data_IF_123998319713
#
_entry.id   IF_123998319713
#
_cell.length_a   1.000
_cell.length_b   1.000
_cell.length_c   1.000
_cell.angle_alpha   90.00
_cell.angle_beta   90.00
_cell.angle_gamma   90.00
#
_symmetry.space_group_name_H-M   'P 1'
#
loop_
_entity.id
_entity.type
_entity.pdbx_description
1 polymer ?
#
# COMPACT_ATOMS: atom_id res chain seq x y z
N UNK A 1 -40.91 13.91 11.01
CA UNK A 1 -42.05 14.57 10.19
C UNK A 1 -43.42 14.40 10.83
N UNK A 2 -44.36 15.08 11.54
CA UNK A 2 -45.83 15.46 12.04
C UNK A 2 -46.53 15.75 11.38
N UNK A 3 -47.51 15.06 11.24
CA UNK A 3 -48.98 16.01 11.03
C UNK A 3 -50.16 15.49 11.58
N UNK A 4 -50.19 16.92 11.93
CA UNK A 4 -51.68 17.11 13.09
C UNK A 4 -52.87 17.08 12.56
N UNK A 5 -53.12 16.37 12.11
CA UNK A 5 -54.71 16.26 11.52
C UNK A 5 -55.96 16.38 12.92
N UNK A 6 -56.37 17.28 12.74
CA UNK A 6 -57.38 18.14 13.68
C UNK A 6 -58.37 17.18 15.07
N UNK A 7 -58.03 16.02 15.36
CA UNK A 7 -58.50 15.12 16.78
C UNK A 7 -57.40 14.21 16.76
N UNK A 8 -56.23 14.07 16.62
CA UNK A 8 -55.20 13.15 16.76
C UNK A 8 -53.94 13.31 16.38
N UNK A 9 -53.14 13.20 17.30
CA UNK A 9 -51.63 13.39 17.52
C UNK A 9 -50.82 12.09 16.51
N UNK A 10 -50.03 12.15 15.90
CA UNK A 10 -49.18 11.07 14.85
C UNK A 10 -47.98 11.09 15.32
N UNK A 11 -47.21 10.37 15.91
CA UNK A 11 -45.80 10.49 16.09
C UNK A 11 -45.00 9.09 15.39
N UNK A 12 -43.89 9.64 14.52
CA UNK A 12 -43.00 8.80 14.10
C UNK A 12 -41.79 8.62 14.69
N UNK A 13 -41.23 8.08 14.85
CA UNK A 13 -39.61 8.23 15.69
C UNK A 13 -38.67 7.04 14.99
N UNK A 14 -37.71 7.01 14.49
CA UNK A 14 -36.57 6.09 13.69
C UNK A 14 -35.35 6.72 15.11
N UNK A 15 -34.71 5.81 15.99
CA UNK A 15 -33.63 5.56 16.56
C UNK A 15 -32.73 4.55 16.10
N UNK A 16 -31.96 4.93 15.59
CA UNK A 16 -30.71 4.80 15.47
C UNK A 16 -30.10 3.76 16.74
N UNK A 17 -29.65 2.38 16.82
CA UNK A 17 -28.74 2.11 17.69
C UNK A 17 -27.58 0.72 17.29
N UNK A 18 -27.13 0.83 17.91
CA UNK A 18 -25.69 -0.27 18.14
C UNK A 18 -25.69 -1.31 18.56
N UNK A 19 -25.71 -2.68 18.79
CA UNK A 19 -25.77 -3.84 19.28
C UNK A 19 -24.76 -5.05 18.16
N UNK A 20 -24.61 -5.95 19.22
CA UNK A 20 -23.52 -7.35 18.82
C UNK A 20 -24.28 -8.22 18.57
N UNK A 21 -23.65 -8.82 17.01
CA UNK A 21 -24.43 -9.62 16.09
C UNK A 21 -24.57 -11.02 16.51
N UNK A 22 -23.75 -11.57 17.66
CA UNK A 22 -22.70 -12.60 18.20
C UNK A 22 -22.61 -13.76 17.00
N UNK A 23 -22.17 -12.91 16.14
CA UNK A 23 -21.93 -13.98 14.92
C UNK A 23 -20.66 -14.42 14.67
N UNK A 24 -19.73 -15.41 14.31
CA UNK A 24 -18.22 -15.42 14.27
C UNK A 24 -17.90 -14.87 12.76
N UNK A 25 -18.69 -14.23 12.09
CA UNK A 25 -17.85 -13.39 10.93
C UNK A 25 -19.18 -12.73 10.65
N UNK A 26 -18.90 -11.74 10.48
CA UNK A 26 -17.73 -10.72 10.45
C UNK A 26 -16.90 -10.40 11.79
N UNK A 27 -15.82 -9.80 11.28
CA UNK A 27 -14.70 -10.03 12.66
C UNK A 27 -14.99 -8.67 13.39
N UNK A 28 -15.70 -7.79 12.78
CA UNK A 28 -16.80 -6.81 13.59
C UNK A 28 -17.85 -6.90 14.46
N UNK A 29 -17.78 -7.12 15.72
CA UNK A 29 -18.85 -7.79 16.58
C UNK A 29 -20.13 -6.86 16.33
N UNK A 30 -20.00 -5.65 16.05
CA UNK A 30 -21.13 -4.54 16.02
C UNK A 30 -22.02 -4.48 15.00
N UNK A 31 -23.02 -4.02 14.66
CA UNK A 31 -24.39 -3.95 13.98
C UNK A 31 -25.18 -2.52 14.35
N UNK A 32 -25.12 -1.65 13.30
CA UNK A 32 -26.20 -0.40 13.10
C UNK A 32 -27.15 -0.95 12.31
N UNK A 33 -28.46 -1.21 14.16
CA UNK A 33 -30.12 -1.13 13.74
C UNK A 33 -30.65 0.37 13.79
N UNK A 34 -31.75 0.10 13.31
CA UNK A 34 -32.89 1.26 14.06
C UNK A 34 -34.12 0.42 14.21
N UNK A 35 -34.57 1.68 15.07
CA UNK A 35 -36.17 1.23 15.94
C UNK A 35 -36.86 1.95 15.42
N UNK A 36 -37.76 1.83 14.47
CA UNK A 36 -38.98 2.48 14.30
C UNK A 36 -39.33 2.58 15.41
N UNK A 37 -40.51 3.42 15.80
CA UNK A 37 -41.44 3.52 16.85
C UNK A 37 -42.70 4.36 16.34
N UNK A 38 -43.74 3.88 15.92
CA UNK A 38 -45.05 4.95 15.61
C UNK A 38 -46.02 4.72 16.75
N UNK A 39 -46.57 6.02 16.96
CA UNK A 39 -47.67 6.08 18.01
C UNK A 39 -48.92 7.02 17.44
N UNK A 40 -50.00 6.47 17.71
CA UNK A 40 -51.36 7.35 17.48
C UNK A 40 -52.06 7.79 18.68
N UNK A 41 -51.97 8.47 18.86
CA UNK A 41 -53.02 8.98 20.02
C UNK A 41 -54.12 9.50 19.30
N UNK A 42 -55.21 9.22 19.95
CA UNK A 42 -56.87 9.34 19.38
C UNK A 42 -57.38 10.22 21.06
N UNK A 43 -57.67 11.47 20.49
CA UNK A 43 -58.20 12.24 21.63
C UNK A 43 -59.45 11.87 22.11
N UNK A 44 -60.65 11.14 20.90
CA UNK A 44 -61.76 10.75 21.79
C UNK A 44 -61.94 10.14 22.13
N UNK A 45 -61.22 9.04 22.29
CA UNK A 45 -60.96 7.46 23.33
C UNK A 45 -60.25 7.67 24.24
N UNK A 46 -59.20 8.92 24.17
CA UNK A 46 -57.84 9.17 25.31
C UNK A 46 -57.25 7.84 25.38
N UNK A 47 -56.91 7.45 24.06
CA UNK A 47 -56.01 5.77 23.74
C UNK A 47 -55.07 6.15 23.49
N UNK A 48 -53.85 5.63 23.50
CA UNK A 48 -52.54 5.83 22.33
C UNK A 48 -52.28 3.90 21.87
N UNK A 49 -52.36 4.01 20.68
CA UNK A 49 -51.65 3.20 19.73
C UNK A 49 -50.23 3.23 19.37
N UNK A 50 -49.63 1.49 19.59
CA UNK A 50 -48.39 2.03 19.28
C UNK A 50 -48.06 0.67 18.15
N UNK A 51 -47.20 0.59 17.14
CA UNK A 51 -46.60 0.04 16.12
C UNK A 51 -44.97 0.25 16.96
N UNK A 52 -44.34 -1.18 16.79
CA UNK A 52 -42.86 -1.06 16.87
C UNK A 52 -41.94 -1.97 16.00
N UNK A 53 -41.73 -1.41 15.47
CA UNK A 53 -40.14 -2.27 14.08
C UNK A 53 -39.38 -2.15 14.62
N UNK A 54 -39.02 -3.86 14.52
CA UNK A 54 -37.73 -4.27 15.20
C UNK A 54 -37.22 -3.52 16.71
N UNK A 55 -37.81 -4.18 17.77
CA UNK A 55 -37.86 -3.41 18.94
C UNK A 55 -36.51 -4.01 19.29
N UNK A 56 -35.53 -3.63 20.31
CA UNK A 56 -34.62 -4.55 20.69
C UNK A 56 -35.06 -5.26 21.97
N UNK A 57 -34.66 -6.32 22.03
CA UNK A 57 -34.28 -7.37 23.00
C UNK A 57 -35.00 -7.41 24.07
N UNK A 58 -34.38 -6.12 24.85
CA UNK A 58 -34.77 -5.72 26.35
C UNK A 58 -36.16 -4.80 26.32
N UNK A 59 -36.97 -4.20 25.05
CA UNK A 59 -37.66 -3.37 25.27
C UNK A 59 -38.63 -4.38 24.96
N UNK A 60 -38.46 -5.59 24.25
CA UNK A 60 -39.53 -6.73 23.75
C UNK A 60 -39.40 -6.83 25.77
N UNK A 61 -38.83 -7.78 26.07
CA UNK A 61 -38.83 -8.23 27.31
C UNK A 61 -39.75 -7.61 28.65
N UNK A 62 -39.32 -6.01 28.41
CA UNK A 62 -39.86 -4.91 29.31
C UNK A 62 -40.97 -4.54 28.57
N UNK A 63 -41.66 -4.78 27.72
CA UNK A 63 -43.11 -5.02 27.42
C UNK A 63 -43.71 -6.39 27.52
N UNK A 64 -43.10 -7.62 27.94
CA UNK A 64 -44.06 -8.62 28.02
C UNK A 64 -43.76 -9.00 29.60
N UNK A 65 -43.05 -8.20 30.37
CA UNK A 65 -43.08 -8.27 31.84
C UNK A 65 -43.92 -6.72 32.53
N UNK A 66 -44.28 -6.27 31.62
CA UNK A 66 -45.23 -4.91 32.09
C UNK A 66 -44.71 -3.63 32.33
N UNK A 67 -43.97 -4.09 32.02
CA UNK A 67 -42.81 -2.55 32.62
C UNK A 67 -43.13 -1.60 31.97
N UNK A 68 -43.48 -1.86 30.72
CA UNK A 68 -43.21 -0.39 30.20
C UNK A 68 -45.12 -0.57 29.76
N UNK A 69 -45.93 0.27 29.99
CA UNK A 69 -47.32 0.20 29.83
C UNK A 69 -47.81 0.86 28.75
N UNK A 70 -48.09 0.56 27.61
CA UNK A 70 -48.44 1.00 26.50
C UNK A 70 -49.97 1.67 26.13
N UNK A 71 -50.25 1.17 26.95
CA UNK A 71 -51.96 1.61 27.06
C UNK A 71 -52.07 2.75 28.24
N UNK A 72 -51.82 3.95 28.38
CA UNK A 72 -51.47 4.49 29.61
C UNK A 72 -52.92 5.63 28.89
N UNK A 73 -53.34 6.01 29.78
CA UNK A 73 -54.74 7.44 29.55
C UNK A 73 -53.81 8.28 29.68
N UNK A 74 -52.96 8.67 30.38
CA UNK A 74 -51.83 9.89 30.51
C UNK A 74 -51.09 10.46 28.64
N UNK A 75 -51.52 11.19 28.80
CA UNK A 75 -50.44 11.35 27.52
C UNK A 75 -48.95 11.58 27.99
N UNK A 76 -48.79 12.28 29.19
CA UNK A 76 -47.07 12.33 29.85
C UNK A 76 -46.36 10.70 30.15
N UNK A 77 -47.24 10.17 30.16
CA UNK A 77 -46.94 8.71 30.55
C UNK A 77 -46.69 7.72 29.25
N UNK A 78 -47.05 8.29 27.73
CA UNK A 78 -46.82 8.14 26.52
C UNK A 78 -45.63 8.72 26.19
N UNK A 79 -45.07 10.12 26.64
CA UNK A 79 -43.91 10.53 26.28
C UNK A 79 -42.51 10.08 27.32
N UNK A 80 -42.73 9.64 28.33
CA UNK A 80 -42.10 8.70 29.52
C UNK A 80 -41.25 7.08 28.18
N UNK A 81 -42.76 6.47 28.09
CA UNK A 81 -42.36 5.45 27.29
C UNK A 81 -41.38 6.26 25.71
N UNK A 82 -41.52 7.05 25.48
CA UNK A 82 -40.78 7.05 23.95
C UNK A 82 -39.50 7.42 25.02
N UNK A 83 -39.37 7.81 26.04
CA UNK A 83 -38.04 8.51 26.52
C UNK A 83 -36.96 7.06 27.31
N UNK A 84 -38.10 5.84 27.80
CA UNK A 84 -37.50 4.78 28.08
C UNK A 84 -36.79 3.91 26.59
N UNK A 85 -37.45 4.03 25.49
CA UNK A 85 -37.29 3.01 24.12
C UNK A 85 -35.93 4.30 23.92
N UNK A 86 -35.80 5.31 23.92
CA UNK A 86 -34.66 5.97 23.46
C UNK A 86 -33.10 5.59 24.51
N UNK A 87 -33.73 5.62 25.40
CA UNK A 87 -33.18 5.09 26.74
C UNK A 87 -32.06 3.96 26.67
N UNK A 88 -32.74 2.58 26.16
CA UNK A 88 -32.95 1.55 26.03
C UNK A 88 -32.42 1.70 24.92
N UNK A 89 -32.26 2.36 23.75
CA UNK A 89 -31.56 2.58 22.49
C UNK A 89 -30.35 2.53 22.55
N UNK A 90 -29.89 3.43 23.40
CA UNK A 90 -28.73 4.38 23.48
C UNK A 90 -27.63 3.65 24.69
N UNK A 91 -28.24 2.39 25.67
CA UNK A 91 -27.30 1.79 26.12
C UNK A 91 -25.96 1.23 25.66
N UNK A 92 -25.74 1.12 24.20
CA UNK A 92 -24.64 0.18 23.42
C UNK A 92 -24.07 0.92 22.87
N UNK A 93 -24.12 2.71 23.06
CA UNK A 93 -23.19 3.45 22.54
C UNK A 93 -21.74 3.62 23.38
N UNK A 94 -22.06 3.54 24.21
CA UNK A 94 -20.36 3.38 25.50
C UNK A 94 -19.44 2.25 25.04
N UNK A 95 -20.25 1.24 24.92
CA UNK A 95 -19.55 -0.04 24.45
C UNK A 95 -18.84 -0.16 23.01
N UNK A 96 -19.69 0.31 21.90
CA UNK A 96 -19.08 0.14 20.94
C UNK A 96 -18.51 1.94 20.51
N UNK A 97 -18.28 2.83 21.70
CA UNK A 97 -17.31 3.84 21.49
C UNK A 97 -15.86 3.42 22.22
N UNK A 98 -15.99 2.47 22.83
CA UNK A 98 -14.84 1.79 23.37
C UNK A 98 -14.28 0.90 23.02
N UNK A 99 -14.92 0.49 22.39
CA UNK A 99 -14.00 -1.03 21.38
C UNK A 99 -13.34 -0.12 20.15
N UNK A 100 -14.18 0.71 19.48
CA UNK A 100 -13.44 1.72 18.62
C UNK A 100 -12.30 2.49 19.14
N UNK A 101 -11.84 2.62 20.32
CA UNK A 101 -11.07 3.76 20.88
C UNK A 101 -10.34 2.54 21.41
N UNK A 102 -10.30 1.61 21.43
CA UNK A 102 -9.39 0.22 21.90
C UNK A 102 -8.81 -0.35 20.27
N UNK A 103 -9.65 -0.55 19.87
CA UNK A 103 -9.05 -0.73 18.33
C UNK A 103 -8.10 0.69 17.25
N UNK A 104 -8.35 1.63 17.98
CA UNK A 104 -7.72 2.73 17.44
C UNK A 104 -6.41 2.84 18.57
N UNK A 105 -6.27 2.64 19.44
CA UNK A 105 -5.58 2.69 20.71
C UNK A 105 -4.50 1.50 20.12
N UNK A 106 -4.51 0.38 19.87
CA UNK A 106 -3.35 -0.46 19.14
C UNK A 106 -3.27 -0.42 17.85
N UNK A 107 -3.65 0.25 17.19
CA UNK A 107 -3.02 0.82 15.95
C UNK A 107 -1.97 1.89 15.85
N UNK A 108 -2.26 3.14 17.20
CA UNK A 108 -1.30 3.93 17.52
C UNK A 108 -0.30 3.55 18.07
N UNK A 109 -0.12 2.61 19.61
CA UNK A 109 1.03 1.99 20.00
C UNK A 109 1.52 1.53 18.60
N UNK A 110 1.31 0.38 17.73
CA UNK A 110 1.83 0.05 16.75
C UNK A 110 2.71 1.21 16.05
N UNK A 111 1.88 2.22 15.60
CA UNK A 111 2.82 2.89 14.99
C UNK A 111 3.77 4.14 15.69
N UNK A 112 3.49 4.35 17.04
CA UNK A 112 4.36 4.79 17.76
C UNK A 112 5.65 4.23 18.22
N UNK A 113 5.14 2.90 18.85
CA UNK A 113 6.75 1.61 19.32
C UNK A 113 6.87 1.22 18.64
N UNK A 114 7.32 1.41 16.99
CA UNK A 114 7.75 1.08 15.86
C UNK A 114 9.27 1.55 16.18
N UNK A 115 10.17 0.58 16.27
CA UNK A 115 11.71 0.12 16.25
C UNK A 115 12.00 0.33 14.55
N UNK A 116 12.83 1.62 15.01
CA UNK A 116 14.15 1.76 13.66
C UNK A 116 13.65 0.99 12.33
N UNK A 117 13.56 1.76 11.68
CA UNK A 117 12.93 1.99 9.85
C UNK A 117 14.19 1.06 8.87
N UNK A 118 15.56 1.16 9.81
CA UNK A 118 16.59 -0.02 8.98
C UNK A 118 16.33 -1.43 9.44
N UNK A 119 15.88 -1.61 10.61
CA UNK A 119 15.93 -3.25 11.24
C UNK A 119 14.87 -3.66 11.67
N UNK A 120 13.25 -3.34 10.96
CA UNK A 120 12.03 -3.95 11.06
C UNK A 120 11.85 -4.82 9.86
N UNK A 121 12.35 -6.32 9.82
CA UNK A 121 11.88 -7.14 8.87
C UNK A 121 10.22 -7.58 9.27
N UNK A 122 9.97 -7.83 8.15
CA UNK A 122 8.47 -9.15 7.85
C UNK A 122 6.85 -8.55 8.96
N UNK A 123 7.22 -8.70 10.33
CA UNK A 123 6.02 -8.30 11.14
C UNK A 123 5.79 -7.28 11.66
N UNK A 124 5.88 -6.26 12.16
CA UNK A 124 6.13 -4.99 12.34
C UNK A 124 5.93 -4.12 11.55
N UNK A 125 5.81 -3.95 10.49
CA UNK A 125 5.88 -2.91 9.37
C UNK A 125 4.67 -2.45 8.99
N UNK A 126 4.49 -1.16 9.67
CA UNK A 126 3.54 -0.66 9.38
C UNK A 126 3.51 -0.25 7.32
N UNK A 127 2.03 -0.97 7.24
CA UNK A 127 1.26 -1.21 5.97
C UNK A 127 0.70 -0.37 5.54
N UNK A 128 -0.16 -0.04 4.41
CA UNK A 128 -1.23 0.42 3.82
C UNK A 128 -2.45 -0.11 4.26
N UNK A 129 -2.60 -1.57 5.20
CA UNK A 129 -3.09 -1.77 5.84
C UNK A 129 -3.58 -1.45 6.75
N UNK A 130 -2.83 -0.95 7.83
CA UNK A 130 -3.73 -0.11 8.80
C UNK A 130 -3.99 1.33 8.57
N UNK A 131 -3.98 2.17 7.20
CA UNK A 131 -4.70 3.21 6.81
C UNK A 131 -5.71 2.82 6.47
N UNK A 132 -5.97 1.79 5.99
CA UNK A 132 -7.34 0.98 5.50
C UNK A 132 -8.15 0.76 6.59
N UNK A 133 -7.43 0.29 7.98
CA UNK A 133 -8.00 -0.16 8.99
C UNK A 133 -8.42 1.42 9.95
N UNK A 134 -7.48 2.64 9.38
CA UNK A 134 -8.44 3.89 10.41
C UNK A 134 -9.41 4.28 9.41
N UNK A 135 -9.34 4.79 8.26
CA UNK A 135 -10.49 4.78 7.61
C UNK A 135 -12.08 3.86 7.71
N UNK A 136 -11.88 2.61 8.08
CA UNK A 136 -13.06 2.16 8.60
C UNK A 136 -13.25 2.31 9.90
N UNK A 137 -12.72 2.05 10.84
CA UNK A 137 -12.77 2.85 12.16
C UNK A 137 -13.03 4.66 12.10
N UNK A 138 -12.66 5.69 11.42
CA UNK A 138 -12.97 6.49 10.96
C UNK A 138 -14.30 6.80 10.84
N UNK A 139 -15.23 5.66 9.43
CA UNK A 139 -16.13 6.08 8.57
C UNK A 139 -17.46 5.42 10.00
N UNK A 140 -16.69 4.43 10.77
CA UNK A 140 -17.76 3.93 11.88
C UNK A 140 -18.64 4.88 12.86
N UNK A 141 -16.56 5.55 13.19
CA UNK A 141 -16.71 6.58 14.04
C UNK A 141 -17.95 7.82 13.80
N UNK A 142 -17.99 7.81 12.72
CA UNK A 142 -18.43 8.79 11.39
C UNK A 142 -19.75 8.78 11.95
N UNK A 143 -20.47 7.66 11.31
CA UNK A 143 -21.94 6.66 11.16
C UNK A 143 -22.21 7.30 13.04
N UNK A 144 -21.54 6.63 14.02
CA UNK A 144 -22.06 6.62 15.02
C UNK A 144 -22.14 8.11 15.49
N UNK A 145 -21.77 9.19 15.46
CA UNK A 145 -21.93 10.60 16.07
C UNK A 145 -23.33 10.99 15.09
N UNK A 146 -23.02 10.81 13.64
CA UNK A 146 -24.28 11.14 12.61
C UNK A 146 -25.94 10.37 13.52
N UNK A 147 -25.83 8.95 14.12
CA UNK A 147 -26.88 8.22 15.17
C UNK A 147 -27.25 8.87 15.85
N UNK A 148 -26.38 9.52 16.89
CA UNK A 148 -25.92 10.14 18.03
C UNK A 148 -26.71 11.32 17.91
N UNK A 149 -26.41 12.51 16.58
CA UNK A 149 -26.65 13.88 16.90
C UNK A 149 -28.15 13.49 15.94
N UNK A 150 -28.95 12.72 15.53
CA UNK A 150 -30.16 12.29 14.81
C UNK A 150 -30.85 11.58 16.34
N UNK A 151 -30.68 10.98 16.99
CA UNK A 151 -30.87 11.02 18.62
C UNK A 151 -31.16 12.06 19.19
N UNK A 152 -30.38 12.72 19.54
CA UNK A 152 -30.50 14.04 19.94
C UNK A 152 -31.54 14.82 19.48
N UNK A 153 -32.19 15.10 18.13
CA UNK A 153 -32.93 15.68 17.71
C UNK A 153 -34.08 14.99 18.22
N UNK A 154 -34.22 14.37 17.73
CA UNK A 154 -35.43 13.25 18.53
C UNK A 154 -35.55 13.92 19.82
N UNK A 155 -35.00 14.05 20.58
CA UNK A 155 -34.97 14.76 22.20
C UNK A 155 -35.64 15.41 22.31
N UNK A 156 -34.76 16.50 21.55
CA UNK A 156 -34.91 18.17 21.81
C UNK A 156 -36.49 18.48 20.87
N UNK A 157 -36.99 17.46 19.79
CA UNK A 157 -38.31 17.39 18.90
C UNK A 157 -39.11 16.96 20.47
N UNK A 158 -38.79 15.99 21.28
CA UNK A 158 -39.88 15.93 22.55
C UNK A 158 -39.79 16.98 23.24
N UNK A 159 -39.18 17.26 23.51
CA UNK A 159 -38.63 18.94 24.49
C UNK A 159 -39.50 19.83 24.30
N UNK A 160 -39.45 20.34 22.81
CA UNK A 160 -40.15 21.42 22.45
C UNK A 160 -41.78 21.15 22.02
N UNK A 161 -42.05 19.88 22.12
CA UNK A 161 -43.59 19.38 21.83
C UNK A 161 -44.31 19.28 23.87
N UNK A 162 -43.14 18.91 24.84
CA UNK A 162 -43.94 19.36 26.04
C UNK A 162 -43.93 20.50 26.34
N UNK A 163 -43.03 21.65 25.68
CA UNK A 163 -43.03 22.79 26.39
C UNK A 163 -44.35 23.40 25.23
N UNK A 164 -44.75 23.28 24.13
CA UNK A 164 -46.07 23.60 23.42
C UNK A 164 -47.11 23.11 24.17
N UNK A 165 -47.42 21.63 24.57
CA UNK A 165 -48.58 20.99 25.32
C UNK A 165 -48.36 21.97 26.39
N UNK A 166 -47.30 21.96 27.25
CA UNK A 166 -47.52 22.66 28.46
C UNK A 166 -48.08 24.34 28.55
N UNK A 167 -47.25 25.00 27.41
CA UNK A 167 -48.46 26.12 27.20
C UNK A 167 -49.96 26.15 27.15
N UNK A 168 -50.11 25.16 26.14
CA UNK A 168 -51.99 24.73 25.74
C UNK A 168 -52.57 24.64 26.94
N UNK A 169 -52.31 23.76 28.13
CA UNK A 169 -52.56 23.01 29.21
C UNK A 169 -52.67 24.35 30.12
N UNK A 170 -51.98 25.06 30.53
CA UNK A 170 -51.47 26.45 31.33
C UNK A 170 -52.86 27.27 30.73
N UNK A 171 -53.37 27.81 29.49
CA UNK A 171 -54.09 28.01 29.17
C UNK A 171 -55.82 27.39 29.33
N UNK A 172 -55.89 26.50 29.23
CA UNK A 172 -57.33 25.92 29.67
C UNK A 172 -57.22 25.67 31.17
N UNK A 173 -56.60 25.39 31.92
CA UNK A 173 -56.68 24.76 33.53
C UNK A 173 -55.56 25.27 34.23
N UNK A 174 -56.21 26.52 35.09
CA UNK A 174 -55.10 27.54 35.73
C UNK A 174 -54.66 26.52 37.28
N UNK A 175 -55.77 25.66 37.96
CA UNK A 175 -55.89 25.45 39.26
C UNK A 175 -55.33 24.04 39.54
N UNK A 176 -54.87 23.51 38.75
CA UNK A 176 -54.44 21.62 38.93
C UNK A 176 -52.92 21.73 39.46
N UNK A 177 -52.74 21.96 40.60
CA UNK A 177 -51.50 21.27 41.28
C UNK A 177 -50.94 20.18 40.90
N UNK A 178 -49.93 19.71 39.66
CA UNK A 178 -48.73 18.97 40.18
C UNK A 178 -47.98 18.75 38.77
N UNK A 179 -47.18 20.20 39.09
CA UNK A 179 -46.31 20.62 37.84
C UNK A 179 -44.84 19.32 37.74
N UNK A 180 -45.02 18.08 39.25
CA UNK A 180 -44.32 17.50 39.40
C UNK A 180 -43.74 16.38 38.30
N UNK A 181 -44.52 16.35 37.78
CA UNK A 181 -43.99 15.03 36.96
C UNK A 181 -43.60 15.78 35.38
N UNK A 182 -44.04 16.62 35.08
CA UNK A 182 -43.42 17.42 34.21
C UNK A 182 -41.83 18.10 34.41
N UNK A 183 -41.85 18.46 35.08
CA UNK A 183 -40.30 19.10 35.46
C UNK A 183 -39.18 17.78 36.00
N UNK A 184 -39.42 16.67 36.13
CA UNK A 184 -38.99 15.28 36.83
C UNK A 184 -38.90 14.70 34.89
N UNK A 185 -40.17 14.73 34.16
CA UNK A 185 -39.59 14.97 32.78
C UNK A 185 -38.31 15.64 32.22
N UNK A 186 -38.83 16.80 32.24
CA UNK A 186 -37.95 17.74 31.13
C UNK A 186 -36.10 17.98 32.04
N UNK A 187 -36.21 17.58 33.43
CA UNK A 187 -35.12 17.34 33.65
C UNK A 187 -34.49 15.89 33.50
N UNK A 188 -35.14 14.90 33.28
CA UNK A 188 -34.31 13.77 32.85
C UNK A 188 -34.47 13.75 30.70
N UNK A 189 -35.04 14.11 30.13
CA UNK A 189 -34.57 14.94 29.07
C UNK A 189 -33.36 15.24 29.09
N UNK A 190 -33.05 16.19 29.85
CA UNK A 190 -32.27 17.25 29.70
C UNK A 190 -30.87 16.64 29.96
N UNK A 191 -30.70 15.65 31.03
CA UNK A 191 -29.94 14.95 31.36
C UNK A 191 -29.26 14.08 30.72
N UNK A 192 -30.47 13.70 29.74
CA UNK A 192 -29.84 12.37 28.42
C UNK A 192 -29.18 12.88 27.55
N UNK A 193 -30.07 14.33 27.25
CA UNK A 193 -29.36 14.81 25.79
C UNK A 193 -27.77 15.39 26.33
N UNK A 194 -27.76 15.29 27.38
CA UNK A 194 -26.10 15.82 28.10
C UNK A 194 -25.04 14.25 28.00
N UNK A 195 -25.76 13.16 28.21
CA UNK A 195 -25.18 11.52 28.08
C UNK A 195 -24.74 11.87 26.54
N UNK A 196 -26.04 11.98 25.71
CA UNK A 196 -25.14 11.88 24.02
C UNK A 196 -24.49 12.72 23.74
N UNK A 197 -24.94 13.77 24.40
CA UNK A 197 -23.82 15.05 23.96
C UNK A 197 -22.11 14.55 24.15
N UNK A 198 -22.09 14.06 25.51
CA UNK A 198 -20.58 13.32 25.76
C UNK A 198 -20.43 12.39 25.05
N UNK A 199 -21.04 11.21 24.47
CA UNK A 199 -20.70 10.03 23.42
C UNK A 199 -20.35 10.60 22.25
N UNK A 200 -21.13 11.58 21.58
CA UNK A 200 -21.02 12.64 20.19
C UNK A 200 -19.90 13.42 20.48
N UNK A 201 -19.63 13.52 21.56
CA UNK A 201 -18.18 14.57 21.98
C UNK A 201 -16.77 13.16 21.37
N UNK A 202 -17.08 11.94 22.25
CA UNK A 202 -15.73 10.73 22.52
C UNK A 202 -15.79 10.47 20.80
N UNK A 203 -17.02 10.42 19.94
CA UNK A 203 -17.25 9.54 18.42
C UNK A 203 -16.42 10.51 17.62
N UNK A 204 -16.34 12.24 18.22
CA UNK A 204 -15.61 13.36 17.61
C UNK A 204 -14.25 13.23 17.91
N UNK A 205 -14.00 12.60 18.78
CA UNK A 205 -12.41 12.72 19.32
C UNK A 205 -11.64 11.90 18.71
N UNK A 206 -12.53 10.42 18.26
CA UNK A 206 -11.97 9.01 17.50
C UNK A 206 -11.72 9.92 16.14
N UNK A 207 -12.55 10.23 15.81
CA UNK A 207 -12.42 11.00 14.28
C UNK A 207 -10.98 11.62 14.12
N UNK A 208 -10.85 12.89 14.55
CA UNK A 208 -9.34 13.59 14.50
C UNK A 208 -8.31 13.21 15.21
N UNK A 209 -8.54 12.29 16.11
CA UNK A 209 -7.28 11.20 17.10
C UNK A 209 -6.77 10.32 15.35
N UNK A 210 -8.09 9.28 14.47
CA UNK A 210 -7.79 8.37 13.38
C UNK A 210 -7.21 9.69 12.21
N UNK A 211 -7.51 11.03 12.53
CA UNK A 211 -6.54 12.00 11.48
C UNK A 211 -5.48 11.77 11.60
N UNK A 212 -4.97 12.05 12.78
CA UNK A 212 -3.95 12.37 13.55
C UNK A 212 -2.61 11.72 12.96
N UNK A 213 -3.11 9.81 13.51
CA UNK A 213 -2.78 8.94 13.27
C UNK A 213 -2.14 8.47 11.87
N UNK A 214 -3.48 9.01 10.80
CA UNK A 214 -3.11 8.62 9.90
C UNK A 214 -1.44 9.49 8.88
N UNK A 215 -1.94 10.51 9.43
CA UNK A 215 -0.46 11.56 9.23
C UNK A 215 0.22 11.29 9.39
N UNK A 216 0.87 11.08 10.72
CA UNK A 216 1.81 10.14 11.32
C UNK A 216 2.23 8.54 10.13
N UNK A 217 1.49 8.22 10.28
CA UNK A 217 1.58 6.87 9.35
C UNK A 217 2.12 6.92 8.10
N UNK A 218 1.54 7.86 7.21
CA UNK A 218 2.20 8.63 6.20
C UNK A 218 3.79 9.33 5.79
N UNK A 219 4.00 10.52 7.28
CA UNK A 219 4.91 10.78 7.44
C UNK A 219 6.05 9.62 7.65
N UNK A 220 5.22 8.68 8.32
CA UNK A 220 6.53 7.56 8.87
C UNK A 220 6.75 6.38 7.35
N UNK A 221 5.57 6.65 6.59
CA UNK A 221 6.28 5.91 5.09
C UNK A 221 6.91 6.81 4.27
N UNK A 222 6.96 7.94 4.12
CA UNK A 222 7.54 9.27 3.46
C UNK A 222 8.87 9.08 4.21
N UNK A 223 9.35 8.86 5.56
CA UNK A 223 10.78 9.07 5.87
C UNK A 223 11.46 7.38 5.09
N UNK A 224 10.81 6.64 5.77
CA UNK A 224 11.06 5.68 5.29
C UNK A 224 11.76 5.16 3.86
N UNK A 225 10.77 5.56 3.03
CA UNK A 225 11.17 5.64 1.20
C UNK A 225 12.24 6.62 1.02
N UNK A 226 12.50 7.95 1.97
CA UNK A 226 13.16 8.81 1.70
C UNK A 226 15.15 7.88 2.24
N UNK A 227 14.95 7.07 3.13
CA UNK A 227 15.93 6.53 3.42
C UNK A 227 16.47 5.23 2.85
N UNK A 228 15.02 4.28 2.28
CA UNK A 228 15.44 3.58 1.49
C UNK A 228 16.13 3.87 -0.01
N UNK A 229 15.54 5.07 -0.33
CA UNK A 229 15.88 5.76 -2.17
C UNK A 229 17.57 6.34 -1.39
N UNK A 230 17.76 6.57 -0.37
CA UNK A 230 19.41 7.32 -0.04
C UNK A 230 20.08 6.49 0.08
N UNK A 231 20.00 5.21 0.99
CA UNK A 231 20.67 3.69 0.59
C UNK A 231 20.78 3.42 -0.65
N UNK A 232 19.77 2.67 -1.13
CA UNK A 232 20.18 2.48 -2.71
C UNK A 232 21.07 3.36 -3.22
N UNK A 233 20.75 4.88 -3.36
CA UNK A 233 21.79 5.56 -4.19
C UNK A 233 23.07 5.80 -3.95
N UNK A 234 23.42 5.56 -2.70
CA UNK A 234 24.84 5.09 -2.06
C UNK A 234 25.33 3.78 -2.25
N UNK A 235 24.51 2.66 -2.58
CA UNK A 235 25.16 1.35 -3.12
C UNK A 235 25.28 1.58 -4.30
N UNK A 236 24.29 1.85 -5.31
CA UNK A 236 24.57 2.75 -6.62
C UNK A 236 25.57 3.07 -6.84
N UNK A 237 25.92 4.10 -6.04
CA UNK A 237 27.35 4.97 -6.16
C UNK A 237 28.58 4.44 -6.00
N UNK A 238 28.73 3.44 -5.20
CA UNK A 238 29.26 2.29 -4.54
C UNK A 238 29.95 1.76 -5.78
N UNK A 239 28.83 1.01 -6.27
CA UNK A 239 29.11 0.26 -7.37
C UNK A 239 29.35 0.83 -8.78
N UNK A 240 28.92 2.19 -9.17
CA UNK A 240 29.57 2.93 -10.08
C UNK A 240 31.10 3.22 -10.06
N UNK A 241 31.29 3.64 -8.80
CA UNK A 241 32.70 3.86 -8.49
C UNK A 241 33.05 2.37 -8.50
N UNK A 242 33.02 1.21 -7.95
CA UNK A 242 33.93 0.25 -8.44
C UNK A 242 34.28 -0.51 -9.97
N UNK A 243 32.64 -0.54 -10.33
CA UNK A 243 32.87 -0.67 -12.08
C UNK A 243 33.79 0.56 -13.05
N UNK A 244 33.52 2.05 -12.65
CA UNK A 244 34.90 2.55 -12.72
C UNK A 244 36.14 2.73 -12.95
N UNK A 245 36.66 1.56 -11.32
CA UNK A 245 37.82 0.89 -11.06
C UNK A 245 38.15 -0.03 -12.40
N UNK A 246 37.29 -0.86 -12.28
CA UNK A 246 37.26 -2.09 -13.02
C UNK A 246 37.59 -1.84 -14.62
N UNK A 247 36.80 -0.29 -14.97
CA UNK A 247 36.72 -0.60 -16.26
C UNK A 247 38.35 -0.02 -16.92
N UNK A 248 38.60 0.59 -15.76
CA UNK A 248 40.42 1.16 -15.90
C UNK A 248 40.86 0.09 -15.92
N UNK A 249 41.31 -0.42 -14.82
CA UNK A 249 42.03 -1.99 -14.96
C UNK A 249 41.44 -2.96 -16.25
N UNK A 250 40.96 -2.61 -17.03
CA UNK A 250 40.56 -3.59 -17.83
C UNK A 250 41.14 -3.28 -19.05
N UNK A 251 41.03 -1.96 -19.22
CA UNK A 251 41.87 -0.80 -20.10
C UNK A 251 43.28 -1.14 -20.15
N UNK A 252 43.74 -1.07 -18.97
CA UNK A 252 44.84 -1.41 -18.74
C UNK A 252 45.75 -2.72 -18.98
N UNK A 253 44.59 -4.24 -18.75
CA UNK A 253 45.11 -5.46 -19.17
C UNK A 253 45.04 -5.51 -20.53
N UNK A 254 44.14 -4.92 -21.17
CA UNK A 254 43.80 -4.83 -22.83
C UNK A 254 44.77 -4.36 -23.61
N UNK A 255 45.87 -3.48 -22.98
CA UNK A 255 46.67 -2.52 -23.78
C UNK A 255 47.95 -3.27 -23.43
N UNK A 256 48.24 -4.60 -21.85
CA UNK A 256 49.18 -5.31 -21.97
C UNK A 256 48.75 -6.16 -22.88
N UNK A 257 47.59 -6.65 -22.65
CA UNK A 257 47.70 -7.57 -23.93
C UNK A 257 47.56 -7.70 -25.50
N UNK A 258 47.80 -6.17 -26.11
CA UNK A 258 48.00 -5.99 -27.25
C UNK A 258 49.84 -5.49 -27.31
N UNK A 259 50.38 -5.21 -26.05
CA UNK A 259 51.75 -5.37 -26.26
C UNK A 259 52.37 -6.69 -26.00
N UNK A 260 51.92 -8.01 -25.40
CA UNK A 260 52.21 -9.04 -25.47
C UNK A 260 52.22 -9.58 -27.12
N UNK A 261 51.08 -9.90 -27.30
CA UNK A 261 50.45 -9.59 -28.74
C UNK A 261 51.55 -9.41 -30.16
N UNK A 262 51.82 -8.22 -30.23
CA UNK A 262 52.75 -7.77 -30.38
C UNK A 262 54.53 -8.10 -30.28
N UNK A 263 54.35 -8.56 -29.03
CA UNK A 263 55.91 -8.73 -29.06
C UNK A 263 55.92 -10.58 -29.41
N UNK A 264 54.90 -11.28 -29.50
CA UNK A 264 54.67 -12.63 -29.77
C UNK A 264 55.00 -12.79 -31.11
N UNK A 265 53.95 -11.60 -31.96
CA UNK A 265 54.25 -11.48 -33.39
C UNK A 265 55.41 -11.40 -34.05
N UNK A 266 56.52 -10.60 -33.51
CA UNK A 266 57.44 -9.90 -33.49
C UNK A 266 58.58 -11.28 -33.35
N UNK A 267 58.23 -11.99 -32.14
CA UNK A 267 58.95 -13.18 -32.12
C UNK A 267 58.92 -14.35 -32.91
N UNK A 268 57.85 -14.30 -33.71
CA UNK A 268 56.98 -15.32 -35.03
C UNK A 268 57.71 -15.11 -36.13
N UNK A 269 57.55 -13.41 -36.17
CA UNK A 269 58.43 -13.34 -37.85
C UNK A 269 60.11 -13.63 -37.54
N UNK A 270 60.88 -13.34 -36.21
CA UNK A 270 61.79 -13.79 -36.33
C UNK A 270 62.31 -15.26 -36.40
N UNK A 271 61.41 -16.14 -35.66
CA UNK A 271 61.48 -17.62 -35.82
C UNK A 271 61.17 -18.08 -37.35
N UNK A 272 60.32 -17.61 -38.05
CA UNK A 272 59.94 -17.70 -39.59
C UNK A 272 61.47 -17.30 -40.38
N UNK A 273 61.76 -16.54 -40.28
CA UNK A 273 63.07 -16.06 -41.23
C UNK A 273 64.52 -16.93 -40.53
N UNK A 274 64.53 -17.36 -39.70
CA UNK A 274 65.68 -18.67 -38.70
C UNK A 274 65.16 -20.24 -39.33
N UNK A 275 64.10 -19.89 -39.24
CA UNK A 275 63.61 -21.80 -39.60
C UNK A 275 64.17 -22.24 -40.97
N UNK A 276 64.39 -21.56 -42.12
CA UNK A 276 65.02 -21.71 -43.32
C UNK A 276 66.44 -21.99 -43.06
N UNK A 277 67.15 -20.65 -42.80
CA UNK A 277 68.46 -21.07 -42.20
C UNK A 277 68.94 -22.39 -41.70
N UNK A 278 68.26 -22.69 -40.59
CA UNK A 278 68.72 -23.77 -39.60
C UNK A 278 68.19 -24.87 -40.69
N UNK A 279 66.98 -24.89 -41.19
CA UNK A 279 66.66 -26.54 -41.95
C UNK A 279 67.77 -26.66 -43.46
N UNK A 280 68.08 -25.32 -44.24
CA UNK A 280 69.13 -25.15 -44.89
C UNK A 280 70.64 -25.88 -44.51
N UNK A 281 71.15 -25.21 -43.21
CA UNK A 281 72.32 -25.74 -42.52
C UNK A 281 72.48 -26.85 -42.13
N UNK A 282 71.00 -27.37 -41.93
CA UNK A 282 71.34 -29.06 -41.13
C UNK A 282 71.16 -29.85 -42.45
N UNK A 283 70.91 -29.63 -43.86
CA UNK A 283 70.63 -30.33 -44.57
C UNK A 283 72.17 -30.50 -45.14
N UNK A 284 72.95 -29.10 -44.89
CA UNK A 284 74.68 -29.14 -45.46
C UNK A 284 75.55 -30.11 -44.83
N UNK A 285 75.00 -30.09 -43.46
CA UNK A 285 76.00 -30.50 -42.38
C UNK A 285 75.44 -31.93 -42.24
N UNK A 286 74.55 -32.24 -42.66
CA UNK A 286 74.24 -33.73 -42.84
C UNK A 286 75.19 -34.33 -44.12
N UNK A 287 75.56 -35.36 -43.95
CA UNK A 287 76.94 -35.74 -45.13
C UNK A 287 75.93 -36.75 -46.56
N UNK A 288 74.71 -36.01 -46.50
CA UNK A 288 73.82 -36.49 -47.83
C UNK A 288 73.80 -35.90 -48.83
N UNK A 289 75.14 -35.17 -48.58
CA UNK A 289 75.79 -34.30 -50.09
C UNK A 289 77.04 -34.23 -50.00
N UNK A 290 76.99 -36.14 -50.34
CA UNK A 290 78.18 -36.60 -50.66
C UNK A 290 79.03 -35.15 -52.25
N UNK A 291 79.61 -34.53 -51.89
CA UNK A 291 80.49 -33.39 -53.18
C UNK A 291 81.75 -34.60 -53.13
N UNK A 292 81.45 -35.48 -54.45
CA UNK A 292 82.22 -36.42 -54.98
C UNK A 292 83.79 -35.40 -54.63
N UNK A 293 84.53 -36.10 -54.50
CA UNK A 293 86.00 -35.41 -53.98
C UNK A 293 87.00 -35.10 -55.60
N UNK A 294 86.55 -34.53 -56.45
CA UNK A 294 87.82 -34.08 -57.22
C UNK A 294 87.35 -32.40 -57.43
N UNK A 295 88.00 -31.24 -56.36
CA UNK A 295 88.49 -30.09 -56.59
C UNK A 295 87.51 -29.81 -56.84
N UNK A 296 85.79 -29.44 -57.14
CA UNK A 296 85.13 -28.46 -57.53
C UNK A 296 84.92 -27.86 -56.34
N UNK A 297 85.48 -26.75 -56.65
CA UNK A 297 85.16 -24.78 -55.88
C UNK A 297 84.48 -25.34 -54.89
N UNK A 298 84.86 -25.31 -54.05
CA UNK A 298 84.51 -23.94 -52.74
C UNK A 298 83.31 -23.21 -53.00
N UNK A 299 83.77 -22.24 -53.84
CA UNK A 299 82.78 -21.24 -54.58
C UNK A 299 81.57 -21.65 -55.27
N UNK A 300 81.55 -23.00 -55.94
CA UNK A 300 80.38 -23.35 -56.25
C UNK A 300 79.36 -23.61 -55.37
N UNK A 301 79.64 -24.59 -54.32
CA UNK A 301 79.05 -24.84 -53.07
C UNK A 301 78.38 -23.48 -52.25
N UNK A 302 79.55 -22.64 -51.88
CA UNK A 302 78.76 -21.55 -51.32
C UNK A 302 77.53 -20.86 -52.70
N UNK A 303 77.85 -20.70 -53.44
CA UNK A 303 76.71 -20.45 -54.37
C UNK A 303 75.24 -21.32 -54.89
N UNK A 304 75.53 -22.41 -54.56
CA UNK A 304 74.26 -23.14 -54.59
C UNK A 304 73.84 -23.10 -52.96
N UNK A 305 74.01 -22.93 -51.75
CA UNK A 305 73.98 -22.72 -50.74
C UNK A 305 72.88 -21.54 -50.59
N UNK A 306 73.48 -19.91 -50.91
CA UNK A 306 72.63 -18.87 -51.18
C UNK A 306 71.86 -18.76 -52.20
N UNK A 307 71.84 -19.78 -53.37
CA UNK A 307 70.59 -19.84 -54.29
C UNK A 307 69.21 -20.91 -53.58
N UNK A 308 69.70 -21.56 -52.80
CA UNK A 308 68.81 -22.62 -51.90
C UNK A 308 67.91 -21.39 -50.84
N UNK A 309 68.92 -21.00 -50.09
CA UNK A 309 68.77 -20.61 -48.79
C UNK A 309 67.64 -18.79 -49.08
N UNK A 310 68.44 -18.66 -50.51
CA UNK A 310 67.09 -17.71 -51.05
C UNK A 310 65.82 -17.63 -51.36
N UNK A 311 65.64 -18.93 -52.32
CA UNK A 311 64.46 -19.35 -52.96
C UNK A 311 63.62 -20.03 -51.56
N UNK A 312 64.18 -20.67 -50.45
CA UNK A 312 63.71 -20.72 -49.54
C UNK A 312 62.86 -19.74 -48.42
N UNK A 313 64.32 -18.64 -47.99
CA UNK A 313 63.20 -17.42 -47.76
C UNK A 313 62.36 -16.39 -48.34
N UNK A 314 62.57 -16.61 -49.90
CA UNK A 314 61.62 -15.84 -50.56
C UNK A 314 60.26 -16.60 -50.19
N UNK A 315 60.35 -18.03 -50.52
CA UNK A 315 59.06 -18.65 -50.75
C UNK A 315 58.36 -18.80 -48.89
N UNK A 316 59.11 -18.54 -47.84
CA UNK A 316 58.83 -18.48 -46.46
C UNK A 316 57.96 -17.02 -46.58
N UNK A 317 58.69 -16.01 -46.62
CA UNK A 317 58.44 -14.61 -46.68
C UNK A 317 57.32 -14.33 -47.74
N UNK A 318 56.86 -15.19 -48.87
CA UNK A 318 55.59 -15.37 -49.54
C UNK A 318 54.59 -15.38 -48.79
N UNK A 319 54.41 -16.77 -48.34
CA UNK A 319 53.64 -17.55 -47.82
C UNK A 319 53.20 -16.88 -46.30
N UNK A 320 54.20 -15.99 -45.38
CA UNK A 320 53.44 -15.15 -44.43
C UNK A 320 52.94 -14.25 -44.51
N UNK A 321 53.11 -13.31 -45.90
CA UNK A 321 52.69 -12.23 -46.47
C UNK A 321 51.09 -12.46 -46.56
N UNK A 322 50.86 -13.50 -47.33
CA UNK A 322 49.76 -14.25 -48.24
C UNK A 322 49.19 -14.01 -47.09
N UNK A 323 49.59 -14.75 -45.73
CA UNK A 323 48.66 -15.39 -44.57
C UNK A 323 48.53 -14.32 -44.24
N UNK A 324 49.23 -13.59 -43.54
CA UNK A 324 49.07 -11.74 -43.02
C UNK A 324 47.68 -11.09 -43.79
N UNK A 325 47.87 -10.83 -45.20
CA UNK A 325 46.51 -10.23 -46.36
C UNK A 325 45.74 -10.87 -45.94
N UNK A 326 45.45 -12.46 -45.26
CA UNK A 326 44.14 -13.48 -45.92
C UNK A 326 44.12 -13.10 -44.32
N UNK A 327 44.28 -12.81 -42.89
CA UNK A 327 44.13 -12.53 -41.85
C UNK A 327 43.47 -10.88 -41.63
N UNK A 328 44.59 -10.06 -42.24
CA UNK A 328 43.40 -8.87 -42.30
C UNK A 328 42.76 -8.60 -43.01
N UNK A 329 42.11 -9.21 -44.15
CA UNK A 329 40.59 -9.55 -44.58
C UNK A 329 39.75 -10.17 -43.94
N UNK A 330 40.02 -11.30 -43.39
CA UNK A 330 38.77 -11.85 -42.61
C UNK A 330 38.90 -10.85 -41.06
N UNK A 331 39.73 -10.38 -40.88
CA UNK A 331 39.30 -9.37 -39.48
C UNK A 331 38.79 -7.70 -39.97
N UNK A 332 38.45 -7.63 -41.39
CA UNK A 332 37.85 -6.90 -42.30
C UNK A 332 36.10 -7.21 -42.24
N UNK A 333 35.91 -8.29 -42.35
CA UNK A 333 34.80 -8.96 -42.46
C UNK A 333 33.81 -8.94 -41.11
N UNK A 334 34.84 -9.39 -40.13
CA UNK A 334 34.01 -9.45 -38.61
C UNK A 334 34.02 -8.04 -38.05
N UNK A 335 34.85 -6.59 -38.40
CA UNK A 335 34.74 -6.18 -37.92
C UNK A 335 33.33 -4.66 -38.51
N UNK A 336 33.39 -5.20 -40.07
CA UNK A 336 31.93 -5.04 -40.67
C UNK A 336 30.47 -5.83 -40.40
N UNK A 337 30.85 -6.82 -39.77
CA UNK A 337 29.81 -7.48 -39.07
C UNK A 337 29.38 -7.07 -37.77
N UNK A 338 30.23 -6.54 -36.83
CA UNK A 338 29.99 -5.80 -35.23
C UNK A 338 29.86 -4.48 -35.81
N UNK A 339 29.92 -3.92 -36.72
CA UNK A 339 29.57 -2.53 -36.56
C UNK A 339 28.39 -2.18 -37.71
N UNK A 340 27.30 -3.44 -38.06
CA UNK A 340 25.86 -3.37 -38.36
C UNK A 340 25.29 -2.98 -37.67
N UNK A 341 24.39 -1.88 -37.39
CA UNK A 341 23.38 -1.85 -36.48
C UNK A 341 22.46 -2.59 -36.47
N UNK A 342 22.40 -3.19 -35.22
CA UNK A 342 21.40 -4.76 -34.70
C UNK A 342 19.73 -3.33 -35.16
N UNK A 343 19.38 -3.30 -36.11
CA UNK A 343 17.90 -2.90 -36.69
C UNK A 343 17.20 -4.21 -36.54
N UNK A 344 17.17 -4.56 -35.08
CA UNK A 344 15.56 -5.64 -34.47
C UNK A 344 15.64 -5.54 -33.32
N UNK A 345 14.85 -4.13 -32.97
CA UNK A 345 13.73 -4.26 -32.02
C UNK A 345 13.64 -2.98 -31.70
N UNK A 346 12.84 -2.10 -32.78
CA UNK A 346 12.25 -1.02 -32.07
C UNK A 346 11.13 -0.59 -32.97
N UNK A 347 9.74 -1.20 -32.69
CA UNK A 347 8.63 -0.51 -33.41
C UNK A 347 7.73 -1.69 -33.78
N UNK A 348 6.68 -1.95 -33.14
CA UNK A 348 5.09 -2.66 -33.20
C UNK A 348 4.20 -2.76 -32.07
N UNK A 349 3.90 -2.53 -31.08
CA UNK A 349 2.89 -2.66 -30.15
C UNK A 349 2.48 -1.85 -29.61
N UNK A 350 1.86 -0.45 -30.32
CA UNK A 350 0.41 0.50 -29.46
C UNK A 350 -0.66 0.33 -30.37
N UNK A 351 -1.39 -0.10 -29.56
CA UNK A 351 -3.03 0.41 -29.96
C UNK A 351 -4.07 -0.52 -30.35
N UNK A 352 -4.86 -0.93 -29.23
CA UNK A 352 -6.23 -0.87 -29.02
C UNK A 352 -6.80 -1.77 -28.01
N UNK A 353 -7.16 -1.31 -26.99
CA UNK A 353 -8.66 -1.55 -26.99
C UNK A 353 -9.02 -0.35 -25.58
N UNK A 354 -9.81 1.03 -25.58
CA UNK A 354 -10.72 1.14 -24.42
C UNK A 354 -11.73 0.55 -24.84
N UNK A 355 -12.46 0.00 -23.27
CA UNK A 355 -13.98 -0.21 -23.43
C UNK A 355 -14.04 -0.23 -21.34
#
# INVERSE_FOLDING_TARGET
MLLQIHNAARYIVCVPYVEQHGRPKPKDPWSFRRYAVYQHYSQSTRTSSWILIQPREETRQCLETGKISLGSRSLWASFYTHLRIIKSSSRSWRWFLNYLSDELDQIRVKVICQTDPTKSQGSDEICFMQSQTLEIIQAKARRASSAIAATTMIIQTIDQHLDRLSSMQKRFEPMSGSNDGRDFLHDELQQFSNHLTIHARKARDIIEETASINMLIQRTLDLRNALTLHTSNTSLRAISASAAIESTSMLHLTALSLHDARIMKIASIIALMYLPAGLVSSIFSTELVSLTPVRLDLWKGVVVFFMLLGILTTATVCVAVLWIKRDRKAGVVNKAVAAAPSKRQQGSGENCSAA
#
